data_IF_405425283281
#
_entry.id   IF_405425283281
#
_cell.length_a   1.000
_cell.length_b   1.000
_cell.length_c   1.000
_cell.angle_alpha   90.00
_cell.angle_beta   90.00
_cell.angle_gamma   90.00
#
_symmetry.space_group_name_H-M   'P 1'
#
loop_
_entity.id
_entity.type
_entity.pdbx_description
1 polymer ?
#
# COMPACT_ATOMS: atom_id res chain seq x y z
N UNK A 1 11.31 -0.78 5.33
CA UNK A 1 11.96 0.46 5.19
C UNK A 1 11.99 1.24 3.84
N UNK A 2 10.81 2.24 4.27
CA UNK A 2 10.60 3.31 3.32
C UNK A 2 11.00 4.12 2.57
N UNK A 3 12.54 4.91 3.51
CA UNK A 3 13.29 5.46 2.84
C UNK A 3 14.11 5.10 1.64
N UNK A 4 14.15 3.90 1.05
CA UNK A 4 14.81 3.34 -0.04
C UNK A 4 13.88 3.83 -1.47
N UNK A 5 12.26 3.77 -1.07
CA UNK A 5 10.82 4.29 -2.04
C UNK A 5 11.28 5.93 -2.71
N UNK A 6 11.84 6.44 -1.38
CA UNK A 6 12.02 8.07 -1.99
C UNK A 6 13.08 8.42 -2.53
N UNK A 7 13.98 7.29 -2.58
CA UNK A 7 15.52 7.58 -3.86
C UNK A 7 15.10 7.10 -4.63
N UNK A 8 13.86 6.08 -4.86
CA UNK A 8 13.61 5.34 -6.58
C UNK A 8 13.10 6.78 -7.47
N UNK A 9 13.06 7.42 -8.88
CA UNK A 9 12.55 7.94 -9.55
C UNK A 9 11.12 7.17 -9.92
N UNK A 10 9.86 7.95 -9.74
CA UNK A 10 8.52 7.62 -9.94
C UNK A 10 8.10 6.25 -9.77
N UNK A 11 8.16 5.69 -7.81
CA UNK A 11 8.41 4.58 -7.59
C UNK A 11 6.76 4.44 -7.36
N UNK A 12 6.56 3.12 -7.74
CA UNK A 12 4.90 2.65 -8.04
C UNK A 12 4.79 1.08 -7.12
N UNK A 13 4.04 1.36 -6.20
CA UNK A 13 3.83 0.43 -4.94
C UNK A 13 2.76 -1.02 -5.53
N UNK A 14 2.52 -1.78 -5.49
CA UNK A 14 1.95 -3.04 -5.20
C UNK A 14 1.94 -3.59 -4.08
N UNK A 15 0.24 -3.51 -3.13
CA UNK A 15 0.29 -4.33 -1.87
C UNK A 15 -0.95 -5.15 -2.25
N UNK A 16 -0.30 -6.22 -1.72
CA UNK A 16 -1.47 -7.65 -1.63
C UNK A 16 -1.24 -8.09 -0.38
N UNK A 17 -2.62 -8.92 -0.18
CA UNK A 17 -2.58 -9.49 1.15
C UNK A 17 -3.73 -9.23 1.88
N UNK A 18 -3.52 -8.52 3.13
CA UNK A 18 -5.03 -8.32 4.84
C UNK A 18 -5.20 -6.94 4.42
N UNK A 19 -6.66 -7.08 3.85
CA UNK A 19 -7.33 -5.59 3.66
C UNK A 19 -6.87 -4.60 4.65
N UNK A 20 -7.41 -4.78 6.08
CA UNK A 20 -6.17 -3.63 7.36
C UNK A 20 -5.48 -3.23 7.01
N UNK A 21 -4.45 -4.50 6.73
CA UNK A 21 -3.01 -4.00 6.47
C UNK A 21 -2.79 -3.04 5.42
N UNK A 22 -3.44 -3.55 4.15
CA UNK A 22 -2.76 -2.99 2.98
C UNK A 22 -3.68 -1.44 2.97
N UNK A 23 -4.51 -0.78 3.90
CA UNK A 23 -4.75 0.21 3.75
C UNK A 23 -3.87 0.94 4.49
N UNK A 24 -3.43 0.71 5.73
CA UNK A 24 -2.91 1.19 6.64
C UNK A 24 -1.39 1.97 5.70
N UNK A 25 -0.49 0.72 5.15
CA UNK A 25 0.26 0.86 4.25
C UNK A 25 0.00 1.95 3.00
N UNK A 26 -0.90 1.51 2.50
CA UNK A 26 -1.24 2.52 1.57
C UNK A 26 -1.49 4.17 2.55
N UNK A 27 -1.87 4.63 3.54
CA UNK A 27 -2.53 5.44 4.08
C UNK A 27 -0.42 6.42 3.94
N UNK A 28 -0.19 5.42 4.86
CA UNK A 28 1.95 5.47 4.97
C UNK A 28 2.33 6.23 3.76
N UNK A 29 2.53 5.22 2.92
CA UNK A 29 2.71 5.14 1.36
C UNK A 29 2.31 7.01 0.73
N UNK A 30 1.42 7.33 0.83
CA UNK A 30 1.05 8.46 0.69
C UNK A 30 0.83 10.01 1.76
N UNK A 31 0.87 9.83 2.81
CA UNK A 31 0.99 10.61 3.34
C UNK A 31 2.25 10.97 4.13
N UNK A 32 3.32 10.11 4.28
CA UNK A 32 4.56 9.97 4.88
C UNK A 32 5.74 10.01 3.55
N UNK A 33 5.45 9.20 2.70
CA UNK A 33 6.19 8.81 1.16
C UNK A 33 6.15 9.91 0.16
N UNK A 34 4.70 10.46 0.11
CA UNK A 34 3.91 11.49 -0.82
C UNK A 34 4.26 10.66 -1.95
N UNK A 35 3.53 9.33 -2.07
CA UNK A 35 3.57 8.65 -3.34
C UNK A 35 1.88 9.49 -3.87
N UNK A 36 1.70 9.56 -5.53
CA UNK A 36 0.26 9.48 -5.60
C UNK A 36 -0.63 8.67 -5.58
N UNK A 37 -1.37 8.63 -5.26
CA UNK A 37 -2.28 7.61 -5.37
C UNK A 37 -2.75 6.59 -6.65
N UNK A 38 -1.94 7.01 -7.81
CA UNK A 38 -2.22 6.50 -9.16
C UNK A 38 -1.43 5.52 -8.83
N UNK A 39 -0.11 5.72 -8.16
CA UNK A 39 1.06 5.11 -7.96
C UNK A 39 0.81 3.80 -7.34
N UNK A 40 -0.24 3.90 -5.99
CA UNK A 40 -0.26 3.11 -5.16
C UNK A 40 -1.46 1.81 -5.63
N UNK A 41 -1.11 0.76 -6.16
CA UNK A 41 -2.15 -0.40 -6.58
C UNK A 41 -2.86 -1.36 -5.65
N UNK A 42 -3.84 -1.78 -5.32
CA UNK A 42 -4.01 -2.77 -4.07
C UNK A 42 -4.85 -4.22 -4.30
N UNK A 43 -4.33 -4.72 -4.20
CA UNK A 43 -5.21 -6.20 -4.16
C UNK A 43 -5.33 -7.24 -2.76
N UNK A 44 -6.12 -7.11 -2.32
CA UNK A 44 -6.86 -7.55 -0.92
C UNK A 44 -7.60 -8.90 -1.19
N UNK A 45 -6.78 -9.87 -0.09
CA UNK A 45 -7.34 -11.52 -0.50
C UNK A 45 -7.85 -11.65 1.01
N UNK A 46 -7.59 -11.57 2.14
CA UNK A 46 -7.98 -11.61 2.96
C UNK A 46 -8.57 -10.87 4.20
N UNK A 47 -9.12 -10.77 4.78
CA UNK A 47 -9.29 -9.78 6.48
C UNK A 47 -10.08 -10.69 7.69
N UNK A 48 -9.37 -10.67 8.48
CA UNK A 48 -9.94 -11.27 9.98
C UNK A 48 -11.22 -11.22 9.79
N UNK A 49 -12.15 -11.92 10.28
CA UNK A 49 -13.41 -12.04 10.53
C UNK A 49 -14.11 -12.20 9.66
N UNK A 50 -13.98 -11.69 7.84
CA UNK A 50 -14.36 -12.06 6.65
C UNK A 50 -14.29 -13.50 6.19
N UNK A 51 -15.41 -13.88 5.47
CA UNK A 51 -14.86 -15.10 4.44
C UNK A 51 -15.47 -14.14 3.68
N UNK A 52 -14.75 -14.46 1.92
CA UNK A 52 -14.84 -13.49 1.33
C UNK A 52 -14.33 -12.48 1.08
N UNK A 53 -13.83 -11.75 -0.24
CA UNK A 53 -13.59 -10.32 -0.46
C UNK A 53 -14.20 -10.01 -1.76
#
# INVERSE_FOLDING_TARGET
NVEALRVLPDPVAYLAGNGPAIQRQRTLLRDVVGLDRKAVRTQPYWAEGKTGL
#
